data_IF_912877648024
#
_entry.id   IF_912877648024
#
_cell.length_a   1.000
_cell.length_b   1.000
_cell.length_c   1.000
_cell.angle_alpha   90.00
_cell.angle_beta   90.00
_cell.angle_gamma   90.00
#
_symmetry.space_group_name_H-M   'P 1'
#
loop_
_entity.id
_entity.type
_entity.pdbx_description
1 polymer ?
#
# COMPACT_ATOMS: atom_id res chain seq x y z
N UNK A 1 -10.72 -13.67 1.66
CA UNK A 1 -10.11 -14.00 0.49
C UNK A 1 -10.71 -13.88 -0.97
N UNK A 2 -11.27 -12.71 -1.45
CA UNK A 2 -11.95 -12.53 -2.90
C UNK A 2 -11.36 -12.79 -4.03
N UNK A 3 -12.79 -14.17 -4.90
CA UNK A 3 -12.07 -14.05 -6.26
C UNK A 3 -11.76 -12.79 -7.40
N UNK A 4 -12.61 -12.12 -7.12
CA UNK A 4 -12.71 -11.02 -8.07
C UNK A 4 -10.91 -10.61 -7.76
N UNK A 5 -10.57 -10.34 -6.47
CA UNK A 5 -9.54 -9.39 -6.07
C UNK A 5 -8.13 -10.00 -6.92
N UNK A 6 -7.65 -11.52 -6.28
CA UNK A 6 -7.19 -12.81 -6.70
C UNK A 6 -6.84 -12.00 -8.14
N UNK A 7 -8.58 -12.00 -9.29
CA UNK A 7 -8.37 -12.03 -10.39
C UNK A 7 -7.52 -10.66 -11.20
N UNK A 8 -7.95 -9.79 -10.32
CA UNK A 8 -6.96 -8.32 -10.64
C UNK A 8 -5.49 -8.24 -10.04
N UNK A 9 -4.98 -8.72 -9.03
CA UNK A 9 -3.92 -9.04 -8.49
C UNK A 9 -2.96 -10.18 -9.84
N UNK A 10 -3.50 -11.03 -10.23
CA UNK A 10 -3.18 -11.60 -11.32
C UNK A 10 -2.10 -10.68 -12.49
N UNK A 11 -3.31 -9.69 -12.88
CA UNK A 11 -3.04 -8.13 -14.01
C UNK A 11 -1.98 -7.58 -13.13
N UNK A 12 -1.28 -7.70 -11.78
CA UNK A 12 -0.80 -6.63 -11.23
C UNK A 12 0.43 -6.92 -10.55
N UNK A 13 0.55 -8.13 -10.68
CA UNK A 13 2.29 -8.69 -10.60
C UNK A 13 3.47 -7.67 -10.86
N UNK A 14 3.22 -7.27 -11.63
CA UNK A 14 4.18 -6.30 -12.25
C UNK A 14 4.29 -5.49 -11.65
N UNK A 15 3.02 -4.12 -10.86
CA UNK A 15 2.79 -3.31 -9.75
C UNK A 15 3.41 -3.96 -8.31
N UNK A 16 3.15 -5.49 -8.30
CA UNK A 16 3.69 -6.01 -6.83
C UNK A 16 5.14 -5.98 -7.16
N UNK A 17 6.08 -6.35 -8.33
CA UNK A 17 7.46 -6.61 -8.43
C UNK A 17 8.13 -4.81 -8.40
N UNK A 18 7.52 -3.88 -8.76
CA UNK A 18 7.84 -2.54 -8.49
C UNK A 18 7.85 -2.03 -7.12
N UNK A 19 6.58 -2.56 -6.47
CA UNK A 19 6.96 -2.04 -5.03
C UNK A 19 7.78 -2.63 -4.48
N UNK A 20 7.97 -4.45 -4.60
CA UNK A 20 9.17 -5.30 -3.75
C UNK A 20 10.69 -4.33 -4.20
N UNK A 21 10.60 -3.89 -5.56
CA UNK A 21 12.11 -3.66 -5.81
C UNK A 21 12.85 -2.52 -4.96
N UNK A 22 11.31 -1.29 -4.27
CA UNK A 22 12.14 -0.35 -3.59
C UNK A 22 12.14 -0.52 -2.24
N UNK A 23 11.85 -1.57 -1.62
CA UNK A 23 11.55 -1.79 -0.21
C UNK A 23 13.15 -3.41 0.13
N UNK A 24 13.03 -4.00 -1.07
CA UNK A 24 13.76 -4.87 -1.21
C UNK A 24 13.19 -6.46 0.02
N UNK A 25 12.07 -6.16 -0.80
CA UNK A 25 10.81 -7.33 -0.26
C UNK A 25 10.66 -7.99 -1.51
N UNK A 26 10.46 -9.26 -1.32
CA UNK A 26 9.81 -10.32 -2.43
C UNK A 26 8.45 -9.83 -3.03
N UNK A 27 8.51 -11.00 -4.49
CA UNK A 27 6.99 -9.72 -5.03
C UNK A 27 5.78 -10.94 -3.90
N UNK A 28 5.93 -12.01 -3.23
CA UNK A 28 4.90 -12.38 -2.29
C UNK A 28 4.48 -11.68 -1.06
N UNK A 29 5.86 -11.14 -0.48
CA UNK A 29 6.12 -10.28 0.58
C UNK A 29 4.82 -8.97 0.60
N UNK A 30 5.36 -8.27 -1.02
CA UNK A 30 4.47 -6.79 -1.29
C UNK A 30 3.52 -7.27 -2.07
N UNK A 31 3.25 -8.57 -2.11
CA UNK A 31 1.74 -8.94 -2.30
C UNK A 31 0.64 -8.87 -0.88
N UNK A 32 1.11 -9.48 -0.15
CA UNK A 32 0.73 -9.47 1.09
C UNK A 32 0.27 -8.00 1.43
N UNK A 33 1.38 -7.33 1.36
CA UNK A 33 1.13 -5.94 2.07
C UNK A 33 -0.08 -5.33 1.62
N UNK A 34 0.09 -5.39 0.41
CA UNK A 34 -1.27 -4.09 -0.84
C UNK A 34 -2.48 -5.16 -0.19
N UNK A 35 -2.44 -6.44 0.15
CA UNK A 35 -3.66 -7.06 -0.08
C UNK A 35 -3.95 -6.79 1.81
N UNK A 36 -3.04 -7.18 2.77
CA UNK A 36 -3.44 -6.00 4.16
C UNK A 36 -4.07 -4.67 3.98
N UNK A 37 -3.30 -4.14 3.08
CA UNK A 37 -3.66 -2.37 3.11
C UNK A 37 -5.14 -2.32 2.66
N UNK A 38 -5.45 -2.93 1.51
CA UNK A 38 -7.10 -3.06 0.83
C UNK A 38 -8.09 -3.65 1.67
N UNK A 39 -7.31 -4.35 2.86
CA UNK A 39 -8.48 -5.32 3.76
C UNK A 39 -8.30 -4.16 5.06
N UNK A 40 -7.84 -3.78 5.58
CA UNK A 40 -8.18 -1.91 5.97
C UNK A 40 -9.51 -1.66 6.11
N UNK A 41 -10.19 -1.90 6.64
CA UNK A 41 -11.29 -0.89 6.63
C UNK A 41 -11.07 0.69 6.83
N UNK A 42 -10.56 1.04 8.21
CA UNK A 42 -10.38 2.38 8.41
C UNK A 42 -8.55 2.24 8.33
N UNK A 43 -8.04 3.15 8.02
CA UNK A 43 -6.61 3.57 7.83
C UNK A 43 -6.14 5.13 8.63
N UNK A 44 -5.35 4.98 9.45
CA UNK A 44 -4.57 5.63 10.23
C UNK A 44 -3.14 6.00 9.91
N UNK A 45 -2.85 6.62 10.01
CA UNK A 45 -1.02 7.30 9.99
C UNK A 45 -0.35 6.46 10.79
N UNK A 46 -0.91 6.39 12.17
CA UNK A 46 -0.01 5.62 13.17
C UNK A 46 -0.05 4.20 12.46
N UNK A 47 -1.10 3.57 11.94
CA UNK A 47 -0.98 1.91 11.57
C UNK A 47 -0.01 2.29 10.02
N UNK A 48 0.24 2.99 9.32
CA UNK A 48 1.02 2.70 8.75
C UNK A 48 2.53 2.90 9.02
N UNK A 49 2.89 4.12 10.27
CA UNK A 49 3.33 3.85 10.96
C UNK A 49 4.46 2.66 12.01
N UNK A 50 3.60 1.74 12.76
CA UNK A 50 3.56 0.80 12.87
C UNK A 50 3.87 -0.11 11.56
N UNK A 51 3.00 -0.34 10.93
CA UNK A 51 4.15 -1.01 9.90
C UNK A 51 5.50 -0.85 8.80
N UNK A 52 5.66 0.35 8.46
CA UNK A 52 7.11 0.75 8.47
C UNK A 52 8.11 -0.02 9.04
N UNK A 53 7.31 0.30 10.67
CA UNK A 53 8.35 -0.22 11.54
C UNK A 53 8.88 -1.74 11.35
N UNK A 54 7.59 -2.46 11.61
CA UNK A 54 7.47 -3.99 11.22
C UNK A 54 8.26 -4.70 10.35
N UNK A 55 7.77 -3.80 8.58
CA UNK A 55 8.77 -4.18 7.53
C UNK A 55 10.42 -4.01 7.72
N UNK A 56 10.84 -3.10 8.77
CA UNK A 56 12.35 -2.66 8.88
C UNK A 56 12.82 -1.58 7.99
N UNK A 57 12.10 -0.82 7.14
CA UNK A 57 11.92 0.04 6.22
C UNK A 57 12.96 1.01 6.69
N UNK A 58 14.18 0.93 5.73
CA UNK A 58 15.67 2.14 6.56
C UNK A 58 14.71 3.76 6.27
N UNK A 59 15.14 4.58 7.35
CA UNK A 59 14.48 5.97 7.23
C UNK A 59 14.47 6.63 5.50
N UNK A 60 15.80 6.35 4.95
CA UNK A 60 15.65 7.15 3.53
C UNK A 60 14.84 6.44 2.92
N UNK A 61 14.40 5.36 2.81
CA UNK A 61 13.17 5.10 1.82
C UNK A 61 11.94 4.79 2.80
N UNK A 62 11.21 4.93 4.01
CA UNK A 62 10.10 5.29 4.24
C UNK A 62 8.85 5.86 3.22
N UNK A 63 9.58 7.28 2.81
CA UNK A 63 8.55 8.53 2.20
C UNK A 63 8.78 7.66 0.46
N UNK A 64 9.69 6.84 0.33
CA UNK A 64 9.74 6.34 -0.99
C UNK A 64 8.86 5.52 -1.14
N UNK A 65 8.75 4.42 -0.51
CA UNK A 65 7.51 3.42 0.34
C UNK A 65 6.54 3.98 -0.03
N UNK A 66 6.14 4.82 1.12
CA UNK A 66 4.56 5.66 1.08
C UNK A 66 4.09 6.07 -0.43
N UNK A 67 5.26 6.76 -1.51
CA UNK A 67 4.58 7.11 -2.64
C UNK A 67 3.85 6.13 -3.02
N UNK A 68 4.80 5.06 -3.05
CA UNK A 68 4.86 3.62 -3.94
C UNK A 68 3.24 3.21 -3.62
N UNK A 69 3.27 2.88 -2.76
CA UNK A 69 1.89 1.98 -2.29
C UNK A 69 0.90 3.35 -2.23
N UNK A 70 0.89 4.13 -2.53
CA UNK A 70 -0.29 5.32 -2.96
C UNK A 70 -0.45 5.08 -4.54
N UNK A 71 0.63 5.23 -5.14
CA UNK A 71 0.25 4.72 -6.44
C UNK A 71 -0.32 3.32 -6.66
N UNK A 72 -0.05 2.61 -6.05
CA UNK A 72 -0.73 0.91 -5.97
C UNK A 72 -2.31 1.36 -5.56
N UNK A 73 -2.46 1.79 -4.40
CA UNK A 73 -3.77 2.52 -4.33
C UNK A 73 -4.44 3.05 -5.12
N UNK A 74 -3.56 4.26 -6.33
CA UNK A 74 -4.38 4.61 -7.15
C UNK A 74 -4.72 3.94 -8.55
N UNK A 75 -3.77 3.02 -8.44
CA UNK A 75 -3.40 2.39 -9.50
C UNK A 75 -4.28 0.94 -9.21
N UNK A 76 -4.91 0.41 -8.62
CA UNK A 76 -6.18 -0.64 -7.92
C UNK A 76 -7.47 0.12 -8.39
N UNK A 77 -7.88 -1.02 -9.08
CA UNK A 77 -9.72 -1.03 -9.66
C UNK A 77 -10.26 -1.25 -8.37
N UNK A 78 -11.40 -0.04 -8.71
CA UNK A 78 -12.33 -0.03 -7.21
C UNK A 78 -12.87 -1.18 -6.61
N UNK A 79 -13.38 -1.97 -7.69
CA UNK A 79 -13.75 -3.41 -6.98
C UNK A 79 -13.18 -4.46 -5.88
N UNK A 80 -11.73 -3.33 -5.86
CA UNK A 80 -10.54 -3.79 -4.57
C UNK A 80 -11.18 -3.21 -3.13
N UNK A 81 -11.63 -1.94 -3.51
CA UNK A 81 -12.15 -1.44 -2.26
C UNK A 81 -13.74 -1.84 -2.00
N UNK A 82 -14.31 -1.36 -1.00
CA UNK A 82 -15.12 -1.57 0.00
C UNK A 82 -16.24 -0.30 -0.85
N UNK A 83 -15.70 0.60 -0.71
CA UNK A 83 -16.45 2.10 -1.84
C UNK A 83 -15.40 2.42 -1.83
N UNK A 84 -15.48 3.64 -3.29
CA UNK A 84 -14.72 4.92 -3.80
C UNK A 84 -14.66 5.58 -2.46
N UNK A 85 -14.73 5.78 -1.08
CA UNK A 85 -14.59 6.76 -0.10
C UNK A 85 -13.06 6.04 0.80
N UNK A 86 -13.24 4.65 0.74
CA UNK A 86 -12.20 4.03 1.47
C UNK A 86 -11.21 4.21 0.69
N UNK A 87 -11.06 3.90 -0.37
CA UNK A 87 -10.19 4.62 -1.44
C UNK A 87 -9.57 5.68 -1.53
N UNK A 88 -10.20 6.79 -1.11
CA UNK A 88 -9.70 8.25 -0.98
C UNK A 88 -9.26 8.78 -0.05
N UNK A 89 -9.81 7.58 1.85
CA UNK A 89 -9.38 7.84 2.98
C UNK A 89 -7.96 7.47 2.98
N UNK A 90 -7.86 6.12 2.23
CA UNK A 90 -6.34 5.23 2.00
C UNK A 90 -5.44 6.18 1.48
N UNK A 91 -5.43 6.96 0.41
CA UNK A 91 -4.67 7.57 -0.62
C UNK A 91 -4.68 9.20 0.49
N UNK A 92 -5.09 9.71 1.33
CA UNK A 92 -5.38 10.76 2.38
C UNK A 92 -4.67 10.87 3.11
N UNK A 93 -4.43 9.33 4.25
CA UNK A 93 -3.98 8.67 5.19
C UNK A 93 -2.01 8.42 5.17
N UNK A 94 -2.24 8.12 3.39
CA UNK A 94 -0.39 8.09 3.04
C UNK A 94 -0.25 9.51 2.43
N UNK A 95 -1.21 10.51 2.18
CA UNK A 95 -0.23 11.66 1.77
C UNK A 95 -0.20 12.31 3.29
N UNK A 96 -0.76 12.50 4.02
CA UNK A 96 -0.50 13.36 5.64
C UNK A 96 0.59 12.43 6.30
N UNK A 97 0.56 10.98 6.26
CA UNK A 97 2.06 10.84 6.86
C UNK A 97 3.31 11.00 5.95
N UNK A 98 3.36 11.31 4.69
CA UNK A 98 4.34 11.37 3.99
C UNK A 98 4.94 12.83 4.05
N UNK A 99 3.62 13.89 4.25
CA UNK A 99 3.70 15.13 4.99
C UNK A 99 4.25 15.29 6.34
N UNK A 100 4.17 14.33 6.85
CA UNK A 100 4.59 14.63 8.35
C UNK A 100 6.13 14.16 8.41
N UNK A 101 6.28 12.97 7.72
CA UNK A 101 7.63 12.83 7.34
C UNK A 101 8.95 13.61 6.98
N UNK A 102 8.30 14.62 5.75
CA UNK A 102 8.56 15.53 5.35
C UNK A 102 8.73 16.37 5.51
N UNK A 103 8.46 17.00 7.57
CA UNK A 103 8.74 18.15 7.97
C UNK A 103 9.94 17.59 9.38
#
# INVERSE_FOLDING_TARGET
>A
MDLKKLLVFLGMEDTARRLANVIGLSEDEALSEILLLIEQRWMYSEWLANRIQQLRIKDNKRVLYLIRMNEVVKFLPDICFLDLQQRNQLSEAIEEYINQLSQ
#
